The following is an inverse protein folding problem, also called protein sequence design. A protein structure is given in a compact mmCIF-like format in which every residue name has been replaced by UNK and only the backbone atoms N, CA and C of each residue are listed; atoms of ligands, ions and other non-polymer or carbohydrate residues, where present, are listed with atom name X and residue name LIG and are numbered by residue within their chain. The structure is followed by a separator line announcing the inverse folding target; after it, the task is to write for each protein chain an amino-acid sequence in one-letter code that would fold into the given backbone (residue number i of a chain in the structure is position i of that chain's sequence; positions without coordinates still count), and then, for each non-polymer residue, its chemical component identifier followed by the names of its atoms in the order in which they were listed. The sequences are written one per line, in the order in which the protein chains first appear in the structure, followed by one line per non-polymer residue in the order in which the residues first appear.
data_IF_193561554666
#
_entry.id   IF_193561554666
#
_cell.length_a   1.000
_cell.length_b   1.000
_cell.length_c   1.000
_cell.angle_alpha   90.00
_cell.angle_beta   90.00
_cell.angle_gamma   90.00
#
_symmetry.space_group_name_H-M   'P 1'
#
loop_
_entity.id
_entity.type
_entity.pdbx_description
1 polymer ?
#
# COMPACT_ATOMS: atom_id res chain seq x y z
N UNK A 1 -46.93 1.78 54.11
CA UNK A 1 -45.30 2.22 54.48
C UNK A 1 -44.77 3.06 53.40
N UNK A 2 -45.38 4.44 53.31
CA UNK A 2 -44.24 5.15 52.00
C UNK A 2 -44.85 4.71 50.07
N UNK A 3 -45.40 5.09 49.37
CA UNK A 3 -45.51 6.91 49.11
C UNK A 3 -43.83 7.39 47.58
N UNK A 4 -44.50 7.35 46.47
CA UNK A 4 -45.49 7.74 45.78
C UNK A 4 -45.14 8.19 44.26
N UNK A 5 -45.97 8.44 43.38
CA UNK A 5 -45.89 9.28 42.23
C UNK A 5 -44.71 9.31 41.06
N UNK A 6 -44.69 8.90 39.61
CA UNK A 6 -45.88 9.70 39.03
C UNK A 6 -45.27 9.43 37.39
N UNK A 7 -46.84 9.37 36.82
CA UNK A 7 -46.46 9.86 35.26
C UNK A 7 -46.44 10.96 34.71
N UNK A 8 -45.81 11.05 33.68
CA UNK A 8 -45.87 12.42 32.19
C UNK A 8 -45.90 11.90 30.91
N UNK A 9 -46.47 12.25 29.98
CA UNK A 9 -47.48 11.79 28.54
C UNK A 9 -46.95 12.65 27.70
N UNK A 10 -46.62 12.78 26.25
CA UNK A 10 -47.07 12.66 24.89
C UNK A 10 -46.31 14.59 25.16
N UNK A 11 -45.83 14.89 23.26
CA UNK A 11 -46.31 15.59 23.45
C UNK A 11 -45.85 15.73 21.42
N UNK A 12 -46.02 16.40 20.37
CA UNK A 12 -45.86 15.91 19.22
C UNK A 12 -45.61 16.74 17.36
N UNK A 13 -44.97 17.09 16.85
CA UNK A 13 -45.40 17.49 15.90
C UNK A 13 -44.13 19.18 15.94
N UNK A 14 -42.85 19.51 14.95
CA UNK A 14 -43.16 20.58 13.99
C UNK A 14 -42.56 20.05 12.79
N UNK A 15 -43.25 20.49 10.93
CA UNK A 15 -42.26 20.12 10.43
C UNK A 15 -41.88 22.09 9.78
N UNK A 16 -40.69 21.89 9.32
CA UNK A 16 -40.45 23.53 8.77
C UNK A 16 -39.40 23.11 7.54
N UNK A 17 -39.38 23.66 5.83
CA UNK A 17 -38.93 23.60 4.97
C UNK A 17 -37.46 24.65 4.99
N UNK A 18 -36.78 24.32 3.98
CA UNK A 18 -35.33 24.88 3.35
C UNK A 18 -35.32 26.37 3.42
N UNK A 19 -34.47 27.49 2.71
CA UNK A 19 -33.45 26.72 1.48
C UNK A 19 -32.08 26.80 2.40
N UNK A 20 -31.08 26.70 1.11
CA UNK A 20 -29.76 26.82 1.24
C UNK A 20 -29.01 28.60 0.08
N UNK A 21 -28.00 28.60 1.32
CA UNK A 21 -27.53 29.36 0.59
C UNK A 21 -25.58 28.68 0.95
N UNK A 22 -24.77 29.38 0.16
CA UNK A 22 -22.97 28.44 -0.08
C UNK A 22 -22.50 29.41 1.00
N UNK A 23 -21.17 28.54 1.33
CA UNK A 23 -20.10 29.62 1.90
C UNK A 23 -19.06 28.89 1.98
N UNK A 24 -18.22 28.23 0.71
CA UNK A 24 -17.24 27.71 0.71
C UNK A 24 -16.26 28.65 1.00
N UNK A 25 -15.59 28.40 2.09
CA UNK A 25 -14.57 28.66 2.84
C UNK A 25 -13.37 27.98 2.57
N UNK A 26 -12.33 28.09 2.05
CA UNK A 26 -10.95 27.32 1.82
C UNK A 26 -10.15 27.29 3.09
N UNK A 27 -10.18 25.97 3.36
CA UNK A 27 -9.20 25.69 4.67
C UNK A 27 -8.40 25.26 4.25
N UNK A 28 -7.03 25.75 3.67
CA UNK A 28 -6.35 25.58 3.56
C UNK A 28 -5.16 25.46 4.69
N UNK A 29 -5.59 24.13 5.22
CA UNK A 29 -4.75 23.73 6.77
C UNK A 29 -3.14 23.98 6.24
N UNK A 30 -2.54 24.34 6.58
CA UNK A 30 -0.89 24.44 6.57
C UNK A 30 -0.86 22.88 6.79
N UNK A 31 0.12 22.46 6.40
CA UNK A 31 0.78 21.04 6.35
C UNK A 31 1.88 21.65 6.71
N UNK A 32 2.02 21.70 8.16
CA UNK A 32 3.75 21.82 8.54
C UNK A 32 4.73 20.57 7.64
N UNK A 33 5.53 21.11 7.20
CA UNK A 33 6.75 20.24 6.43
C UNK A 33 7.26 18.96 7.53
N UNK A 34 7.12 17.80 7.39
CA UNK A 34 7.65 17.23 8.64
C UNK A 34 9.24 16.99 8.20
N UNK A 35 10.46 17.05 8.94
CA UNK A 35 11.50 16.78 9.03
C UNK A 35 12.12 15.87 8.15
N UNK A 36 12.63 15.75 7.21
CA UNK A 36 13.03 14.18 6.43
C UNK A 36 14.07 13.46 7.42
N UNK A 37 13.52 13.09 8.11
CA UNK A 37 14.16 11.42 9.03
C UNK A 37 14.94 10.75 7.93
N UNK A 38 16.09 10.14 8.12
CA UNK A 38 16.66 8.85 6.68
C UNK A 38 16.35 7.37 7.77
N UNK A 39 16.46 6.27 7.47
CA UNK A 39 17.36 5.29 8.02
C UNK A 39 17.80 4.03 7.01
N UNK A 40 18.51 3.24 6.87
CA UNK A 40 19.35 2.03 5.92
C UNK A 40 19.16 1.60 7.09
N UNK A 41 18.98 0.07 6.16
CA UNK A 41 19.55 -1.20 6.99
C UNK A 41 20.09 -2.16 5.74
N UNK A 42 21.35 -3.01 5.66
CA UNK A 42 21.67 -3.85 4.87
C UNK A 42 21.64 -4.85 4.93
N UNK A 43 20.94 -5.74 4.09
CA UNK A 43 21.26 -7.28 4.16
C UNK A 43 21.85 -7.66 3.13
N UNK A 44 23.10 -8.15 3.29
CA UNK A 44 23.85 -9.00 2.10
C UNK A 44 23.30 -10.01 1.94
N UNK A 45 23.00 -9.77 0.55
CA UNK A 45 22.48 -11.16 -0.49
C UNK A 45 23.21 -11.18 -1.74
N UNK A 46 23.42 -12.67 -1.80
CA UNK A 46 24.57 -12.88 -2.87
C UNK A 46 23.97 -12.10 -4.65
N UNK A 47 25.01 -12.04 -4.81
CA UNK A 47 24.88 -10.82 -6.19
C UNK A 47 24.89 -12.11 -7.52
N UNK A 48 23.68 -11.97 -7.81
CA UNK A 48 23.28 -12.41 -9.79
C UNK A 48 23.38 -11.78 -10.50
N UNK A 49 23.89 -11.74 -11.33
CA UNK A 49 24.61 -10.91 -12.57
C UNK A 49 23.16 -10.58 -12.85
N UNK A 50 22.37 -9.35 -12.97
CA UNK A 50 21.66 -8.59 -13.79
C UNK A 50 22.00 -8.40 -14.80
N UNK A 51 21.60 -8.52 -16.11
CA UNK A 51 22.14 -7.93 -17.73
C UNK A 51 22.20 -6.50 -17.78
N UNK A 52 23.48 -5.38 -17.70
CA UNK A 52 23.59 -4.25 -18.08
C UNK A 52 23.70 -4.05 -19.09
N UNK A 53 21.99 -3.33 -19.07
CA UNK A 53 21.68 -2.84 -20.82
C UNK A 53 23.07 -1.59 -20.66
N UNK A 54 23.61 -2.20 -21.70
CA UNK A 54 24.59 -0.92 -22.21
C UNK A 54 23.98 -0.21 -23.13
N UNK A 55 24.65 1.58 -22.69
CA UNK A 55 25.01 2.46 -23.35
C UNK A 55 25.27 3.47 -22.82
N UNK A 56 26.04 4.57 -23.39
CA UNK A 56 27.07 5.17 -22.50
C UNK A 56 26.28 6.50 -22.64
N UNK A 57 25.14 7.01 -21.92
CA UNK A 57 24.66 7.77 -21.36
C UNK A 57 25.24 8.10 -20.36
N UNK A 58 25.54 9.68 -19.97
CA UNK A 58 25.73 10.08 -18.85
C UNK A 58 24.55 10.18 -18.18
N UNK A 59 24.53 9.61 -16.29
CA UNK A 59 23.61 9.63 -15.57
C UNK A 59 22.80 10.33 -15.73
N UNK A 60 21.11 10.27 -15.22
CA UNK A 60 19.96 11.46 -15.71
C UNK A 60 20.88 12.70 -14.42
N UNK A 61 20.58 13.54 -14.83
CA UNK A 61 20.64 14.73 -13.45
C UNK A 61 19.33 14.63 -12.68
N UNK A 62 19.72 14.74 -11.35
CA UNK A 62 19.17 14.72 -10.70
C UNK A 62 17.48 15.74 -10.53
N UNK A 63 16.63 14.99 -10.42
CA UNK A 63 15.09 16.36 -9.85
C UNK A 63 15.78 17.44 -9.33
N UNK A 64 15.30 18.89 -9.43
CA UNK A 64 15.13 19.89 -8.84
C UNK A 64 14.41 19.91 -7.28
N UNK A 65 13.52 18.77 -7.55
CA UNK A 65 12.31 18.61 -6.46
C UNK A 65 13.26 17.01 -5.43
N UNK A 66 14.36 16.83 -5.47
CA UNK A 66 15.02 15.98 -4.45
C UNK A 66 15.71 16.81 -3.92
N UNK A 67 15.32 16.38 -2.10
CA UNK A 67 15.85 17.17 -1.17
C UNK A 67 16.98 16.54 -1.05
N UNK A 68 18.95 17.67 -1.28
CA UNK A 68 20.11 17.80 -1.24
C UNK A 68 20.20 16.02 -0.25
N UNK A 69 19.57 15.94 0.67
CA UNK A 69 20.23 15.28 2.11
C UNK A 69 19.98 13.78 1.59
N UNK A 70 18.64 13.63 0.73
CA UNK A 70 18.09 12.70 0.07
C UNK A 70 19.28 11.85 -1.05
N UNK A 71 19.31 13.19 -1.70
CA UNK A 71 19.99 12.70 -2.86
C UNK A 71 21.59 12.37 -2.78
N UNK A 72 21.98 12.72 -1.78
CA UNK A 72 23.62 12.24 -0.87
C UNK A 72 23.68 11.19 -0.45
N UNK A 73 22.40 10.48 0.16
CA UNK A 73 22.15 9.31 1.03
C UNK A 73 21.61 8.52 -0.23
N UNK A 74 20.93 8.28 -1.30
CA UNK A 74 21.03 7.48 -2.59
C UNK A 74 22.19 7.74 -3.51
N UNK A 75 23.14 8.40 -3.20
CA UNK A 75 24.38 7.99 -4.27
C UNK A 75 25.29 7.28 -3.51
N UNK A 76 25.42 7.43 -1.79
CA UNK A 76 26.25 6.82 -0.60
C UNK A 76 25.48 4.98 -0.63
N UNK A 77 23.79 5.21 -0.83
CA UNK A 77 23.70 3.77 -0.73
C UNK A 77 23.51 3.17 -1.91
N UNK A 78 23.63 3.52 -3.19
CA UNK A 78 23.62 2.85 -4.89
C UNK A 78 25.14 2.80 -4.72
N UNK A 79 26.46 3.64 -4.51
CA UNK A 79 27.60 3.20 -4.33
C UNK A 79 28.34 1.63 -3.85
N UNK A 80 27.15 1.75 -2.52
CA UNK A 80 27.92 0.41 -1.91
C UNK A 80 27.12 -0.35 -1.93
N UNK A 81 26.01 -0.42 -2.52
CA UNK A 81 25.25 -1.62 -2.58
C UNK A 81 24.60 -2.18 -4.19
N UNK A 82 24.74 -0.94 -5.03
CA UNK A 82 24.46 -1.38 -6.32
C UNK A 82 22.91 -1.45 -6.67
N UNK A 83 22.40 -2.29 -7.24
CA UNK A 83 21.12 -2.72 -7.37
C UNK A 83 20.27 -3.54 -6.09
N UNK A 84 20.86 -3.86 -4.93
CA UNK A 84 20.41 -4.59 -3.53
C UNK A 84 20.27 -3.52 -2.75
N UNK A 85 20.02 -3.07 -2.89
CA UNK A 85 19.18 -1.84 -1.98
C UNK A 85 17.84 -1.84 -0.90
N UNK A 86 17.54 -1.37 0.12
CA UNK A 86 16.27 -0.96 0.54
C UNK A 86 16.38 0.38 1.27
N UNK A 87 15.81 1.66 0.97
CA UNK A 87 16.16 2.86 1.72
C UNK A 87 15.01 3.60 2.11
N UNK A 88 15.18 3.65 4.08
CA UNK A 88 14.02 4.70 4.18
C UNK A 88 14.23 5.95 3.93
N UNK A 89 13.14 6.24 3.12
CA UNK A 89 12.70 8.17 3.10
C UNK A 89 11.42 8.84 3.45
N UNK A 90 11.35 9.69 4.25
CA UNK A 90 9.93 10.41 4.48
C UNK A 90 9.72 11.67 3.50
N UNK A 91 8.78 11.99 2.89
CA UNK A 91 8.30 13.04 2.52
C UNK A 91 6.90 12.32 1.86
N UNK A 92 6.45 12.82 0.52
CA UNK A 92 5.38 12.70 -0.59
C UNK A 92 5.68 11.93 -1.20
N UNK A 93 4.44 11.55 -1.90
CA UNK A 93 4.30 10.57 -3.02
C UNK A 93 5.37 10.93 -4.35
N UNK A 94 4.66 12.36 -4.65
CA UNK A 94 6.27 13.12 -5.65
C UNK A 94 7.37 12.83 -5.35
N UNK A 95 7.85 13.11 -4.33
CA UNK A 95 9.21 13.15 -3.79
C UNK A 95 9.75 11.54 -3.78
N UNK A 96 9.10 10.80 -3.37
CA UNK A 96 9.37 9.21 -3.70
C UNK A 96 9.30 8.65 -5.21
N UNK A 97 8.69 9.51 -5.59
CA UNK A 97 9.10 8.84 -7.14
C UNK A 97 10.04 9.17 -8.16
N UNK A 98 10.72 11.21 -7.92
CA UNK A 98 11.83 11.18 -8.11
C UNK A 98 12.89 10.42 -8.11
N UNK A 99 12.67 10.25 -6.13
CA UNK A 99 13.77 9.47 -5.97
C UNK A 99 13.61 7.80 -6.77
N UNK A 100 12.83 7.22 -6.74
CA UNK A 100 12.96 6.25 -7.57
C UNK A 100 13.29 6.27 -9.14
N UNK A 101 13.03 7.19 -9.66
CA UNK A 101 13.10 7.00 -11.16
C UNK A 101 14.55 7.62 -11.29
N UNK A 102 15.03 8.54 -10.40
CA UNK A 102 16.44 9.01 -11.03
C UNK A 102 17.27 7.69 -10.51
N UNK A 103 16.97 7.24 -9.05
CA UNK A 103 17.97 5.91 -8.25
C UNK A 103 17.75 4.57 -9.70
N UNK A 104 16.81 4.53 -10.28
CA UNK A 104 16.39 3.37 -10.97
C UNK A 104 17.39 3.60 -12.37
N UNK A 105 17.56 5.15 -12.77
CA UNK A 105 18.23 5.56 -13.41
C UNK A 105 19.33 5.61 -13.96
N UNK A 106 20.07 6.09 -12.99
CA UNK A 106 21.37 5.70 -12.52
C UNK A 106 22.08 4.49 -12.27
N UNK A 107 21.14 3.67 -12.14
CA UNK A 107 21.41 1.95 -12.06
C UNK A 107 21.67 1.32 -13.76
N UNK A 108 20.90 2.09 -14.43
CA UNK A 108 20.71 1.63 -15.98
C UNK A 108 19.75 0.58 -15.96
N UNK A 109 18.72 1.45 -15.06
CA UNK A 109 17.39 0.08 -14.91
C UNK A 109 16.22 1.40 -15.26
N UNK A 110 15.25 0.70 -15.68
CA UNK A 110 13.90 1.25 -15.64
C UNK A 110 12.95 0.78 -15.26
N UNK A 111 12.05 1.35 -14.25
CA UNK A 111 10.89 1.52 -13.66
C UNK A 111 10.21 1.12 -14.41
N UNK A 112 9.31 -0.06 -15.09
CA UNK A 112 8.27 -0.17 -15.29
C UNK A 112 7.18 -0.48 -14.84
N UNK A 113 6.82 0.66 -14.24
CA UNK A 113 5.16 0.81 -13.27
C UNK A 113 4.22 1.17 -14.36
N UNK A 114 4.57 0.70 -15.77
CA UNK A 114 2.66 0.69 -16.27
C UNK A 114 2.17 -0.30 -16.62
N UNK A 115 1.27 -0.41 -15.70
CA UNK A 115 0.45 -1.57 -15.21
C UNK A 115 -0.50 -1.15 -16.48
N UNK A 116 -0.26 -2.32 -17.13
CA UNK A 116 -1.35 -3.04 -18.15
C UNK A 116 -3.08 -2.58 -17.79
N UNK A 117 -3.53 -2.00 -18.94
CA UNK A 117 -5.22 -1.59 -18.08
C UNK A 117 -5.44 -2.90 -17.68
N UNK A 118 -6.20 -2.08 -16.29
CA UNK A 118 -6.66 -2.93 -15.27
C UNK A 118 -7.78 -4.38 -16.34
N UNK A 119 -8.06 -5.18 -15.73
CA UNK A 119 -8.55 -6.27 -16.33
C UNK A 119 -9.37 -6.87 -15.02
N UNK A 120 -10.31 -6.95 -14.76
CA UNK A 120 -11.33 -7.46 -13.76
C UNK A 120 -11.04 -8.76 -13.86
N UNK A 121 -10.51 -9.67 -12.68
CA UNK A 121 -10.18 -11.47 -12.62
C UNK A 121 -11.21 -11.84 -12.85
N UNK A 122 -11.09 -12.35 -14.14
CA UNK A 122 -12.05 -13.46 -14.23
C UNK A 122 -12.69 -14.91 -13.58
N UNK A 123 -11.65 -15.14 -12.65
CA UNK A 123 -12.03 -16.30 -12.08
C UNK A 123 -11.35 -15.64 -10.06
N UNK A 124 -11.95 -16.30 -9.68
CA UNK A 124 -11.80 -16.38 -7.90
C UNK A 124 -10.42 -16.96 -7.87
N UNK A 125 -9.68 -15.86 -6.66
CA UNK A 125 -8.30 -16.31 -6.56
C UNK A 125 -8.20 -17.29 -5.48
N UNK A 126 -9.26 -17.70 -4.71
CA UNK A 126 -9.67 -18.96 -3.86
C UNK A 126 -10.10 -19.95 -4.47
N UNK A 127 -8.71 -20.50 -4.75
CA UNK A 127 -8.88 -21.83 -5.76
C UNK A 127 -8.44 -23.16 -5.17
N UNK A 128 -7.75 -22.96 -3.96
CA UNK A 128 -7.06 -24.00 -2.84
C UNK A 128 -8.05 -23.96 -1.44
N UNK A 129 -7.85 -25.14 -0.98
CA UNK A 129 -8.51 -24.93 0.13
C UNK A 129 -8.12 -24.48 1.05
N UNK A 130 -7.04 -23.67 1.28
CA UNK A 130 -6.36 -22.86 1.98
C UNK A 130 -6.90 -21.35 1.94
N UNK A 131 -6.90 -20.91 0.67
CA UNK A 131 -7.26 -19.98 0.02
C UNK A 131 -9.15 -19.91 0.21
N UNK A 132 -9.71 -21.02 0.04
CA UNK A 132 -11.58 -20.68 0.10
C UNK A 132 -11.84 -20.88 1.59
N UNK A 133 -10.43 -21.33 2.40
CA UNK A 133 -10.79 -21.13 4.17
C UNK A 133 -10.52 -19.43 4.44
N UNK A 134 -9.56 -18.68 3.40
CA UNK A 134 -9.15 -17.31 4.14
C UNK A 134 -10.06 -16.63 3.48
N UNK A 135 -10.87 -16.83 2.46
CA UNK A 135 -12.15 -16.25 1.68
C UNK A 135 -13.31 -16.41 2.41
N UNK A 136 -13.89 -17.26 3.09
CA UNK A 136 -15.02 -17.36 3.80
C UNK A 136 -14.81 -16.55 5.06
N UNK A 137 -13.79 -16.79 6.02
CA UNK A 137 -13.27 -16.04 6.83
C UNK A 137 -12.97 -14.53 6.60
N UNK A 138 -12.42 -13.95 5.84
CA UNK A 138 -12.42 -12.41 5.53
C UNK A 138 -13.85 -12.09 5.57
N UNK A 139 -14.51 -12.83 4.58
CA UNK A 139 -15.96 -12.43 4.34
C UNK A 139 -16.81 -12.00 5.34
N UNK A 140 -16.90 -13.28 6.59
CA UNK A 140 -17.72 -13.49 7.56
C UNK A 140 -16.88 -12.31 8.92
N UNK A 141 -15.56 -12.31 9.04
CA UNK A 141 -15.38 -11.62 9.93
C UNK A 141 -15.12 -10.18 9.90
N UNK A 142 -15.15 -9.76 8.40
CA UNK A 142 -14.66 -8.23 8.39
C UNK A 142 -15.84 -7.42 7.53
N UNK A 143 -16.46 -8.50 6.50
CA UNK A 143 -17.60 -8.36 5.44
C UNK A 143 -16.93 -7.84 4.43
N UNK A 144 -15.82 -8.02 3.97
CA UNK A 144 -14.93 -7.40 2.82
C UNK A 144 -14.78 -9.01 1.43
N UNK A 145 -15.83 -8.38 0.27
CA UNK A 145 -15.62 -9.23 -0.30
C UNK A 145 -14.58 -9.63 -1.56
N UNK A 146 -14.67 -10.52 -1.94
CA UNK A 146 -13.67 -10.47 -3.41
C UNK A 146 -13.50 -9.84 -4.10
N UNK A 147 -14.89 -9.22 -4.68
CA UNK A 147 -14.85 -8.44 -5.91
C UNK A 147 -15.04 -7.36 -5.08
N UNK A 148 -14.18 -6.02 -5.62
CA UNK A 148 -13.78 -5.12 -5.15
C UNK A 148 -15.76 -4.11 -5.28
N UNK A 149 -15.53 -3.41 -4.31
CA UNK A 149 -15.95 -2.35 -4.10
C UNK A 149 -15.86 -0.67 -4.49
N UNK A 150 -15.84 0.06 -4.89
CA UNK A 150 -15.61 1.08 -5.34
C UNK A 150 -15.85 2.07 -4.67
N UNK A 151 -16.83 2.65 -3.55
CA UNK A 151 -17.65 3.78 -2.98
C UNK A 151 -16.93 3.10 -1.31
N UNK A 152 -16.87 1.84 -0.59
CA UNK A 152 -16.08 1.42 0.43
C UNK A 152 -14.86 2.34 0.87
N UNK A 153 -14.82 2.62 1.85
CA UNK A 153 -13.72 3.91 2.21
C UNK A 153 -13.10 3.01 3.54
N UNK A 154 -11.60 3.38 3.54
CA UNK A 154 -10.54 2.56 4.20
C UNK A 154 -10.18 3.29 5.32
N UNK A 155 -9.96 3.29 6.31
CA UNK A 155 -9.67 4.47 7.60
C UNK A 155 -8.75 3.59 8.52
N UNK A 156 -7.82 3.94 8.80
CA UNK A 156 -6.24 3.83 9.81
C UNK A 156 -6.86 4.12 11.20
N UNK A 157 -6.29 3.33 12.37
CA UNK A 157 -6.83 3.31 13.91
C UNK A 157 -7.46 4.44 14.03
N UNK A 158 -6.10 5.75 13.76
CA UNK A 158 -6.47 7.35 13.79
C UNK A 158 -7.65 8.07 13.60
N UNK A 159 -7.99 7.15 12.41
CA UNK A 159 -9.83 7.49 11.56
C UNK A 159 -9.12 8.46 10.36
N UNK A 160 -7.57 8.23 10.08
CA UNK A 160 -7.73 9.24 8.70
C UNK A 160 -7.84 8.13 7.87
N UNK A 161 -7.90 8.94 6.30
CA UNK A 161 -8.28 8.00 5.01
C UNK A 161 -7.34 7.75 4.23
N UNK A 162 -7.58 5.95 4.09
CA UNK A 162 -5.93 5.39 4.01
C UNK A 162 -6.66 5.27 2.30
N UNK A 163 -7.75 4.97 1.85
CA UNK A 163 -7.90 4.52 0.26
C UNK A 163 -9.93 4.58 0.32
N UNK A 164 -9.90 4.94 -1.07
CA UNK A 164 -11.43 5.04 -1.25
C UNK A 164 -11.70 3.70 -3.04
N UNK A 165 -12.29 2.55 -2.42
CA UNK A 165 -12.81 1.32 -3.04
C UNK A 165 -11.78 0.52 -3.17
N UNK A 166 -12.25 -0.81 -3.38
CA UNK A 166 -10.81 -1.28 -4.00
C UNK A 166 -10.95 -2.44 -4.92
N UNK A 167 -10.07 -2.91 -5.62
CA UNK A 167 -10.61 -3.90 -6.92
C UNK A 167 -10.55 -5.34 -6.50
N UNK A 168 -10.01 -5.87 -5.55
CA UNK A 168 -10.47 -7.17 -5.10
C UNK A 168 -9.83 -7.85 -3.84
N UNK A 169 -9.88 -8.52 -2.98
CA UNK A 169 -9.20 -9.66 -2.34
C UNK A 169 -8.34 -10.47 -2.73
N UNK A 170 -7.62 -10.48 -2.60
CA UNK A 170 -6.49 -11.70 -3.06
C UNK A 170 -5.80 -12.72 -2.54
N UNK A 171 -6.34 -14.11 -2.81
CA UNK A 171 -6.41 -15.31 -1.77
C UNK A 171 -5.00 -15.61 -2.63
N UNK A 172 -3.86 -15.29 -1.92
CA UNK A 172 -2.46 -15.98 -2.27
C UNK A 172 -2.20 -17.16 -1.12
N UNK A 173 -1.05 -17.64 -1.38
CA UNK A 173 -0.46 -18.36 0.32
C UNK A 173 0.07 -17.85 0.90
N UNK A 174 0.21 -16.62 1.17
CA UNK A 174 0.66 -16.23 2.36
C UNK A 174 -0.37 -15.51 2.91
N UNK A 175 -1.36 -15.59 2.73
CA UNK A 175 -3.09 -14.89 3.33
C UNK A 175 -3.76 -14.01 2.62
N UNK A 176 -4.79 -13.53 2.66
CA UNK A 176 -5.21 -12.22 2.02
C UNK A 176 -4.82 -10.82 2.14
N UNK A 177 -4.87 -10.25 0.59
CA UNK A 177 -4.61 -8.93 0.49
C UNK A 177 -5.60 -8.02 -0.29
N UNK A 178 -6.27 -7.24 0.26
CA UNK A 178 -6.94 -6.09 -0.83
C UNK A 178 -6.12 -5.25 -1.35
N UNK A 179 -6.63 -5.15 -2.57
CA UNK A 179 -5.57 -5.05 -4.12
C UNK A 179 -6.74 -3.64 -3.99
N UNK A 180 -5.30 -2.62 -4.54
CA UNK A 180 -6.08 -1.01 -4.88
C UNK A 180 -5.35 -0.81 -6.29
N UNK A 181 -6.24 -0.24 -6.85
CA UNK A 181 -5.44 1.08 -7.67
C UNK A 181 -4.72 2.54 -7.56
N UNK A 182 -3.82 2.86 -7.87
CA UNK A 182 -2.94 3.95 -7.65
C UNK A 182 -3.66 4.99 -7.21
N UNK A 183 -4.87 5.57 -8.12
CA UNK A 183 -5.92 6.17 -7.42
C UNK A 183 -6.40 6.24 -6.68
N UNK A 184 -7.19 5.16 -6.00
CA UNK A 184 -7.78 4.69 -4.98
C UNK A 184 -7.09 4.79 -3.90
N UNK A 185 -5.91 5.53 -3.56
CA UNK A 185 -4.72 5.58 -2.19
C UNK A 185 -5.08 7.35 -2.53
N UNK A 186 -5.17 7.31 -0.88
CA UNK A 186 -5.34 8.83 0.05
C UNK A 186 -3.91 8.71 0.63
N UNK A 187 -2.74 8.89 -0.93
CA UNK A 187 -1.52 9.42 -0.42
C UNK A 187 -0.94 10.60 1.10
N UNK A 188 -1.99 11.29 0.43
CA UNK A 188 -1.56 12.32 2.37
C UNK A 188 -1.30 11.59 3.42
N UNK A 189 -1.61 10.73 3.87
CA UNK A 189 -1.56 9.77 4.70
C UNK A 189 -0.56 8.82 5.08
N UNK A 190 0.27 8.69 4.00
CA UNK A 190 1.46 7.84 3.61
C UNK A 190 2.88 8.64 3.44
N UNK A 191 3.60 8.91 4.52
CA UNK A 191 4.56 9.85 4.43
C UNK A 191 5.96 9.06 4.48
N UNK A 192 5.68 7.77 4.85
CA UNK A 192 7.22 7.17 5.01
C UNK A 192 7.18 5.74 4.15
N UNK A 193 8.91 5.73 3.48
CA UNK A 193 8.48 4.96 1.68
C UNK A 193 9.60 4.13 1.87
N UNK A 194 9.99 2.98 1.55
CA UNK A 194 10.72 2.26 1.51
C UNK A 194 10.97 1.85 0.29
N UNK A 195 12.20 2.61 -0.53
CA UNK A 195 12.02 2.79 -1.97
C UNK A 195 13.30 1.36 -1.99
N UNK A 196 13.05 0.28 -2.81
CA UNK A 196 13.86 -1.07 -3.23
C UNK A 196 14.89 -1.04 -4.67
N UNK A 197 15.76 -1.42 -4.47
CA UNK A 197 16.44 -1.91 -6.03
C UNK A 197 15.78 -2.53 -7.37
N UNK A 198 16.07 -2.75 -7.96
CA UNK A 198 15.42 -3.57 -9.18
C UNK A 198 15.13 -4.80 -9.04
N UNK A 199 16.09 -5.44 -7.54
CA UNK A 199 15.78 -6.53 -7.93
C UNK A 199 15.08 -7.43 -6.98
N UNK A 200 14.28 -6.28 -6.41
CA UNK A 200 13.18 -6.74 -5.83
C UNK A 200 11.73 -7.10 -6.51
N UNK A 201 10.62 -7.35 -5.73
CA UNK A 201 9.18 -6.95 -6.74
C UNK A 201 8.39 -6.13 -6.14
N UNK A 202 8.30 -5.11 -5.17
CA UNK A 202 7.50 -3.81 -4.50
C UNK A 202 8.49 -3.23 -3.86
N UNK A 203 7.67 -2.16 -3.43
CA UNK A 203 8.29 -0.73 -2.82
C UNK A 203 7.41 -0.88 -1.88
N UNK A 204 7.62 -0.24 -0.32
CA UNK A 204 6.73 -0.24 0.84
C UNK A 204 6.42 1.12 1.14
N UNK A 205 4.96 1.64 1.49
CA UNK A 205 4.70 2.89 1.81
C UNK A 205 3.59 2.68 3.16
N UNK A 206 3.81 3.67 4.11
CA UNK A 206 3.75 3.39 5.51
C UNK A 206 2.66 5.19 5.60
N UNK A 207 1.46 4.59 6.88
CA UNK A 207 1.16 5.61 7.22
C UNK A 207 1.94 6.20 8.09
N UNK A 208 1.71 7.42 8.91
CA UNK A 208 2.36 8.45 9.32
C UNK A 208 2.82 7.48 10.72
N UNK A 209 2.45 6.56 11.82
CA UNK A 209 2.22 5.84 12.80
C UNK A 209 2.85 4.60 12.38
N UNK A 210 2.84 4.05 11.49
CA UNK A 210 3.27 2.68 10.60
C UNK A 210 2.21 1.13 11.02
N UNK A 211 1.34 1.89 11.05
CA UNK A 211 0.17 0.84 11.29
C UNK A 211 -0.43 0.07 9.99
N UNK A 212 -0.16 1.19 9.23
CA UNK A 212 -0.63 0.86 7.92
C UNK A 212 0.56 0.50 7.00
N UNK A 213 0.53 -0.72 5.80
CA UNK A 213 1.33 -0.46 5.48
C UNK A 213 0.99 -1.11 3.59
N UNK A 214 1.73 -0.16 2.65
CA UNK A 214 1.20 -0.51 0.90
C UNK A 214 2.25 -1.16 0.43
N UNK A 215 2.38 -2.62 -0.23
CA UNK A 215 3.42 -2.92 -0.62
C UNK A 215 2.57 -3.04 -2.32
N UNK A 216 3.73 -1.59 -3.17
CA UNK A 216 3.42 -1.04 -4.73
C UNK A 216 4.11 -1.93 -5.68
N UNK A 217 3.67 -2.90 -5.66
CA UNK A 217 3.99 -4.48 -6.41
C UNK A 217 4.58 -3.36 -7.79
N UNK A 218 6.06 -3.10 -8.33
CA UNK A 218 6.21 -3.34 -9.68
C UNK A 218 6.45 -4.85 -10.94
N UNK A 219 6.72 -5.95 -10.35
CA UNK A 219 6.43 -7.09 -10.72
C UNK A 219 5.63 -8.75 -10.23
N UNK A 220 5.61 -9.06 -10.99
CA UNK A 220 4.71 -10.18 -10.75
C UNK A 220 5.22 -11.04 -9.30
N UNK A 221 5.20 -12.52 -9.16
CA UNK A 221 5.10 -13.05 -8.32
C UNK A 221 5.07 -14.68 -8.84
N UNK A 222 5.02 -14.64 -10.35
CA UNK A 222 5.05 -15.97 -10.91
C UNK A 222 6.24 -16.55 -10.97
N UNK A 223 7.54 -16.37 -10.60
CA UNK A 223 8.53 -17.02 -10.39
C UNK A 223 9.15 -17.86 -8.97
N UNK A 224 8.06 -17.13 -8.18
CA UNK A 224 7.93 -17.44 -6.70
C UNK A 224 7.35 -18.73 -6.48
N UNK A 225 7.24 -20.29 -5.70
CA UNK A 225 6.05 -21.04 -6.46
C UNK A 225 5.65 -21.18 -4.98
N UNK A 226 6.74 -20.48 -3.94
CA UNK A 226 6.32 -20.76 -2.41
C UNK A 226 6.30 -18.88 -1.46
N UNK A 227 5.38 -18.96 -0.68
CA UNK A 227 5.67 -17.94 0.23
C UNK A 227 6.90 -17.93 0.99
N UNK A 228 7.50 -16.31 1.24
CA UNK A 228 8.75 -16.56 1.63
C UNK A 228 8.70 -17.06 3.03
N UNK A 229 9.55 -18.27 2.97
CA UNK A 229 9.62 -18.72 4.86
C UNK A 229 10.35 -18.44 5.42
N UNK A 230 11.31 -16.99 5.54
CA UNK A 230 11.22 -16.44 6.34
C UNK A 230 10.45 -15.19 7.54
N UNK A 231 9.15 -15.33 6.77
CA UNK A 231 8.52 -14.53 7.36
C UNK A 231 6.65 -15.32 7.30
N UNK A 232 6.86 -16.52 8.32
CA UNK A 232 6.16 -17.14 8.55
C UNK A 232 4.80 -17.04 8.86
N UNK A 233 3.47 -17.01 8.53
CA UNK A 233 2.31 -16.76 9.49
C UNK A 233 1.03 -17.83 9.23
N UNK A 234 0.09 -17.51 10.66
CA UNK A 234 -0.54 -18.69 10.18
C UNK A 234 -1.73 -19.12 9.05
N UNK A 235 -1.53 -18.40 7.90
CA UNK A 235 -1.88 -18.41 6.82
C UNK A 235 -1.04 -18.80 5.73
N UNK A 236 0.23 -18.98 5.91
CA UNK A 236 1.26 -19.48 5.07
C UNK A 236 1.14 -20.83 4.87
N UNK A 237 1.23 -21.59 3.28
CA UNK A 237 1.33 -22.27 2.73
C UNK A 237 2.16 -22.88 1.65
N UNK A 238 3.08 -23.87 1.63
CA UNK A 238 3.66 -23.76 0.86
C UNK A 238 3.26 -25.15 -0.10
N UNK A 239 2.93 -24.68 -1.31
CA UNK A 239 2.34 -25.17 -2.29
C UNK A 239 2.82 -25.48 -3.65
N UNK A 240 3.92 -25.15 -3.58
CA UNK A 240 4.53 -25.39 -4.60
C UNK A 240 4.22 -24.83 -6.16
N UNK A 241 3.30 -23.63 -6.44
CA UNK A 241 2.82 -23.14 -7.30
C UNK A 241 3.75 -22.80 -8.59
N UNK A 242 3.14 -23.10 -9.75
CA UNK A 242 3.87 -22.61 -11.10
C UNK A 242 3.96 -21.52 -11.65
N UNK A 243 2.15 -21.17 -11.72
CA UNK A 243 2.08 -19.80 -11.35
C UNK A 243 2.84 -18.44 -11.05
N UNK A 244 3.29 -19.20 -8.91
CA UNK A 244 3.43 -18.30 -8.03
C UNK A 244 2.51 -18.27 -6.93
N UNK A 245 2.99 -18.22 -5.93
CA UNK A 245 2.64 -18.25 -4.37
C UNK A 245 0.99 -17.38 -4.36
N UNK A 246 0.88 -16.37 -4.90
CA UNK A 246 0.18 -15.10 -5.23
C UNK A 246 -0.19 -14.63 -6.93
N UNK A 247 -1.12 -14.47 -7.11
CA UNK A 247 -1.17 -13.80 -8.20
C UNK A 247 -1.54 -12.23 -8.54
N UNK A 248 -0.41 -11.92 -7.84
CA UNK A 248 0.05 -10.33 -7.67
C UNK A 248 -0.02 -9.65 -9.19
N UNK A 249 -0.06 -8.32 -9.43
CA UNK A 249 -0.04 -7.56 -10.31
C UNK A 249 1.04 -6.70 -10.42
N UNK A 250 1.48 -6.60 -11.36
CA UNK A 250 2.29 -5.01 -11.48
C UNK A 250 1.51 -3.78 -11.53
N UNK A 251 1.68 -2.27 -10.76
CA UNK A 251 1.31 -1.32 -10.90
C UNK A 251 -0.16 -1.49 -9.72
N UNK A 252 -0.35 -2.36 -9.20
CA UNK A 252 -1.18 -2.27 -8.10
C UNK A 252 -0.84 -2.45 -6.87
N UNK A 253 -1.56 -2.08 -6.19
CA UNK A 253 -1.11 -1.77 -4.54
C UNK A 253 -1.75 -2.61 -3.51
N UNK A 254 -0.86 -3.37 -2.50
CA UNK A 254 -2.07 -4.40 -1.79
C UNK A 254 -1.34 -3.75 -0.18
N UNK A 255 -2.27 -4.04 0.58
CA UNK A 255 -2.07 -4.23 2.07
C UNK A 255 -2.98 -5.93 2.76
N UNK A 256 -2.22 -6.21 3.69
CA UNK A 256 -2.37 -7.42 4.42
C UNK A 256 -3.90 -6.96 4.87
N UNK A 257 -5.14 -8.06 4.74
CA UNK A 257 -6.44 -7.91 5.38
C UNK A 257 -6.11 -7.57 6.87
N UNK A 258 -5.39 -9.22 7.03
CA UNK A 258 -5.44 -9.23 8.52
C UNK A 258 -4.34 -8.12 9.59
N UNK A 259 -3.52 -7.51 8.98
CA UNK A 259 -2.53 -6.62 9.08
C UNK A 259 -3.11 -5.05 9.56
N UNK A 260 -4.04 -4.81 8.44
CA UNK A 260 -5.00 -3.39 8.49
C UNK A 260 -6.01 -3.71 9.87
N UNK A 261 -6.69 -4.89 9.76
CA UNK A 261 -7.86 -4.72 10.90
C UNK A 261 -7.30 -5.39 11.90
N UNK A 262 -6.62 -5.83 12.52
CA UNK A 262 -6.07 -6.30 13.39
C UNK A 262 -5.05 -4.83 14.47
N UNK A 263 -5.18 -4.48 13.21
CA UNK A 263 -3.83 -2.54 13.49
C UNK A 263 -5.13 -2.16 14.36
N UNK A 264 -6.33 -1.96 14.12
CA UNK A 264 -7.55 -1.46 14.44
C UNK A 264 -7.80 -0.62 13.28
N UNK A 265 -7.39 -1.07 11.73
CA UNK A 265 -7.90 -0.44 10.54
C UNK A 265 -9.44 -0.38 10.18
N UNK A 266 -10.23 0.08 9.94
CA UNK A 266 -11.98 0.09 9.52
C UNK A 266 -12.21 0.12 7.91
N UNK A 267 -13.38 -0.27 7.82
CA UNK A 267 -14.42 0.45 6.58
C UNK A 267 -15.29 0.87 6.76
N UNK A 268 -15.83 1.71 5.99
CA UNK A 268 -17.41 2.52 6.27
C UNK A 268 -18.33 2.70 4.64
#
# INVERSE_FOLDING_TARGET
MASFAGSWRNAVRSLSVVPAVAAAANVTKDVKAVPSQISCSSKPALVRDIPKFGNSALPPLPPATLAPVLLETLERVLTATGSFFDLDCYGSKSEFEDALWWSWAKLGSACDRTSPAYKQRAASTADSANRVRDKQRVESKWGLGESGDASLEFYDPAGELVARGYEAVVYGDHGPYIEFKEEQIYWPTFCRHRLKGPGRTHFEHYNRDVSIKLYDQFKTVADQPDPPAAFPNAFSCSNNRSEGYADYRAGRLYTSVDSFFEAGGRCA
#
